data_IF_290197002163
#
_entry.id   IF_290197002163
#
_cell.length_a   1.000
_cell.length_b   1.000
_cell.length_c   1.000
_cell.angle_alpha   90.00
_cell.angle_beta   90.00
_cell.angle_gamma   90.00
#
_symmetry.space_group_name_H-M   'P 1'
#
loop_
_entity.id
_entity.type
_entity.pdbx_description
1 polymer ?
#
# COMPACT_ATOMS: atom_id res chain seq x y z
N UNK A 1 -26.69 -29.92 14.35
CA UNK A 1 -26.41 -29.52 12.77
C UNK A 1 -25.23 -29.13 13.27
N UNK A 2 -23.85 -29.62 12.80
CA UNK A 2 -22.82 -29.38 12.49
C UNK A 2 -22.53 -29.16 10.91
N UNK A 3 -22.16 -27.84 10.23
CA UNK A 3 -22.12 -27.66 8.74
C UNK A 3 -20.74 -27.54 8.76
N UNK A 4 -19.88 -28.42 8.15
CA UNK A 4 -18.60 -27.97 7.55
C UNK A 4 -18.78 -26.94 6.37
N UNK A 5 -17.85 -26.25 6.28
CA UNK A 5 -17.64 -25.78 4.70
C UNK A 5 -16.00 -25.43 5.05
N UNK A 6 -15.04 -26.21 4.37
CA UNK A 6 -13.40 -26.21 3.84
C UNK A 6 -13.21 -25.25 3.10
N UNK A 7 -12.67 -24.09 2.88
CA UNK A 7 -12.49 -23.64 1.82
C UNK A 7 -10.80 -23.34 1.56
N UNK A 8 -9.75 -23.73 0.66
CA UNK A 8 -8.40 -24.30 1.16
C UNK A 8 -7.62 -22.60 1.12
N UNK A 9 -6.59 -23.07 1.65
CA UNK A 9 -4.88 -22.01 1.67
C UNK A 9 -4.81 -22.12 0.50
N UNK A 10 -4.93 -20.74 -0.30
CA UNK A 10 -3.88 -19.99 -1.07
C UNK A 10 -2.71 -19.44 -0.88
N UNK A 11 -1.54 -20.05 -0.61
CA UNK A 11 -0.29 -19.40 -0.44
C UNK A 11 0.20 -18.77 -1.64
N UNK A 12 -0.36 -17.61 -2.22
CA UNK A 12 0.16 -17.09 -3.71
C UNK A 12 1.83 -16.27 -3.17
N UNK A 13 2.76 -16.93 -3.85
CA UNK A 13 4.01 -16.55 -4.24
C UNK A 13 5.41 -16.32 -3.13
N UNK A 14 5.67 -18.33 -3.67
CA UNK A 14 7.29 -18.21 -3.02
C UNK A 14 8.02 -17.66 -4.58
N UNK A 15 8.21 -16.18 -4.70
CA UNK A 15 8.96 -15.62 -5.60
C UNK A 15 10.13 -14.76 -4.88
N UNK A 16 11.43 -15.43 -4.92
CA UNK A 16 12.35 -14.33 -4.07
C UNK A 16 12.13 -12.81 -4.08
N UNK A 17 11.92 -12.21 -3.60
CA UNK A 17 11.70 -10.55 -3.76
C UNK A 17 12.90 -10.51 -3.08
N UNK A 18 13.90 -9.77 -3.63
CA UNK A 18 15.00 -9.01 -2.82
C UNK A 18 13.98 -8.05 -1.73
N UNK A 19 14.49 -7.92 -0.54
CA UNK A 19 13.47 -7.07 0.02
C UNK A 19 14.01 -5.84 0.04
N UNK A 20 12.96 -5.61 -0.60
CA UNK A 20 11.95 -3.56 -0.58
C UNK A 20 11.24 -3.88 0.40
N UNK A 21 11.82 -2.96 1.14
CA UNK A 21 11.07 -2.07 2.16
C UNK A 21 9.90 -2.17 2.23
N UNK A 22 8.96 -3.61 2.33
CA UNK A 22 7.59 -3.41 1.73
C UNK A 22 6.71 -2.55 2.39
N UNK A 23 6.58 -1.46 1.63
CA UNK A 23 5.23 -0.87 2.06
C UNK A 23 4.08 -1.61 1.97
N UNK A 24 3.73 -1.47 3.61
CA UNK A 24 2.02 -2.34 3.86
C UNK A 24 1.07 -1.67 3.41
N UNK A 25 -0.19 -1.78 2.41
CA UNK A 25 -1.12 -1.28 2.88
C UNK A 25 -2.00 -0.97 4.09
N UNK A 26 -2.88 0.12 4.35
CA UNK A 26 -3.10 0.88 5.42
C UNK A 26 -1.50 1.89 5.98
N UNK A 27 -0.98 1.85 5.39
CA UNK A 27 0.80 2.74 6.14
C UNK A 27 0.68 3.74 5.65
N UNK A 28 0.96 4.70 6.56
CA UNK A 28 1.30 6.36 5.52
C UNK A 28 2.88 6.42 5.30
N UNK A 29 2.79 6.82 4.24
CA UNK A 29 3.54 7.31 3.38
C UNK A 29 4.03 8.73 2.72
N UNK A 30 4.69 9.23 2.91
CA UNK A 30 5.15 10.42 2.06
C UNK A 30 5.65 10.68 0.98
N UNK A 31 5.65 11.73 0.12
CA UNK A 31 6.29 11.97 -1.42
C UNK A 31 7.37 12.65 -1.47
N UNK A 32 8.55 11.58 -2.03
CA UNK A 32 9.74 12.65 -1.86
C UNK A 32 9.80 13.66 -2.43
N UNK A 33 10.44 15.02 -1.61
CA UNK A 33 9.76 16.29 -2.22
C UNK A 33 8.50 16.93 -1.39
N UNK A 34 7.99 15.99 -0.39
CA UNK A 34 6.61 16.51 -0.20
C UNK A 34 6.51 17.87 0.80
N UNK A 35 6.00 19.15 0.47
CA UNK A 35 5.54 19.84 0.92
C UNK A 35 5.46 19.65 2.71
N UNK A 36 6.16 20.99 4.03
CA UNK A 36 5.87 20.34 5.01
C UNK A 36 4.78 20.12 5.71
N UNK A 37 3.44 21.15 5.14
CA UNK A 37 2.51 21.45 5.54
C UNK A 37 1.30 20.58 4.57
N UNK A 38 2.05 19.69 3.76
CA UNK A 38 0.77 18.56 3.05
C UNK A 38 1.09 17.01 4.09
N UNK A 39 -0.26 16.52 5.00
CA UNK A 39 -0.18 15.35 5.60
C UNK A 39 0.42 14.23 4.94
N UNK A 40 0.69 12.90 5.31
CA UNK A 40 1.18 12.13 5.19
C UNK A 40 -0.34 11.13 4.10
N UNK A 41 0.14 10.32 3.04
CA UNK A 41 -0.87 9.95 2.22
C UNK A 41 -1.08 8.26 2.88
N UNK A 42 -2.15 7.74 2.97
CA UNK A 42 -2.21 5.94 3.23
C UNK A 42 -2.02 5.10 1.62
N UNK A 43 -1.48 4.69 1.61
CA UNK A 43 -0.72 3.65 1.14
C UNK A 43 -2.39 2.20 1.08
N UNK A 44 -2.82 2.52 -0.26
CA UNK A 44 -4.22 1.52 -0.50
C UNK A 44 -3.15 0.24 -1.03
N UNK A 45 -2.44 0.27 -1.86
CA UNK A 45 -1.77 -1.01 -2.62
C UNK A 45 -0.90 -0.68 -3.31
N UNK A 46 0.41 -1.64 -3.77
CA UNK A 46 1.09 -1.86 -4.47
C UNK A 46 1.52 -2.59 -5.38
N UNK A 47 1.71 -2.36 -6.99
CA UNK A 47 1.56 -3.46 -8.02
C UNK A 47 2.92 -3.38 -9.29
N UNK A 48 3.39 -3.99 -9.16
CA UNK A 48 4.91 -3.51 -10.36
C UNK A 48 5.46 -2.05 -10.02
N UNK A 49 5.66 -2.28 -8.77
CA UNK A 49 6.78 -0.87 -8.81
C UNK A 49 5.60 0.22 -9.02
N UNK A 50 4.92 0.41 -8.49
CA UNK A 50 3.52 1.21 -8.95
C UNK A 50 2.65 1.36 -7.25
N UNK A 51 2.38 2.18 -6.63
CA UNK A 51 1.27 1.73 -5.63
C UNK A 51 0.11 3.44 -5.45
N UNK A 52 -0.76 2.87 -5.40
CA UNK A 52 -1.77 3.39 -4.87
C UNK A 52 -1.90 4.03 -3.47
N UNK A 53 -2.37 5.48 -3.78
CA UNK A 53 -2.20 6.64 -1.84
C UNK A 53 -3.57 7.22 -2.09
N UNK A 54 -3.87 7.38 -1.27
CA UNK A 54 -4.97 8.68 -0.74
C UNK A 54 -4.89 9.67 0.72
N UNK A 55 -5.12 10.93 0.36
CA UNK A 55 -5.15 11.49 1.41
C UNK A 55 -6.82 11.76 1.62
N UNK A 56 -6.49 11.90 2.91
CA UNK A 56 -7.75 11.56 3.82
C UNK A 56 -8.90 12.81 3.90
N UNK A 57 -8.67 13.70 3.47
CA UNK A 57 -9.13 15.21 3.55
C UNK A 57 -10.17 15.50 1.60
N UNK A 58 -9.52 14.41 0.66
CA UNK A 58 -9.68 14.44 -0.19
C UNK A 58 -11.13 13.50 -0.90
N UNK A 59 -11.56 12.77 0.26
CA UNK A 59 -12.74 11.82 -0.31
C UNK A 59 -12.40 10.41 -0.68
N UNK A 60 -12.82 9.66 -0.03
CA UNK A 60 -12.55 8.01 -0.45
C UNK A 60 -12.48 7.73 -1.57
N UNK A 61 -12.96 8.18 -2.45
CA UNK A 61 -12.94 7.80 -3.86
C UNK A 61 -11.94 8.74 -4.75
N UNK A 62 -11.28 9.57 -4.19
CA UNK A 62 -9.64 10.00 -4.91
C UNK A 62 -8.64 9.54 -4.41
N UNK A 63 -8.10 8.86 -5.47
CA UNK A 63 -6.91 7.83 -5.29
C UNK A 63 -5.55 8.08 -6.63
N UNK A 64 -4.69 8.07 -6.39
CA UNK A 64 -3.70 8.09 -7.80
C UNK A 64 -2.77 7.44 -7.32
N UNK A 65 -1.83 7.21 -8.61
CA UNK A 65 -0.70 6.39 -9.05
C UNK A 65 0.41 6.83 -8.82
N UNK A 66 1.52 6.23 -7.74
CA UNK A 66 2.90 6.84 -7.45
C UNK A 66 3.83 6.28 -8.07
N UNK A 67 5.01 6.23 -8.17
CA UNK A 67 5.78 5.29 -8.27
C UNK A 67 6.84 4.59 -7.03
N UNK A 68 7.02 3.56 -6.49
CA UNK A 68 7.29 3.17 -5.47
C UNK A 68 8.51 3.95 -4.92
N UNK A 69 9.17 4.22 -5.62
CA UNK A 69 10.83 4.99 -5.32
C UNK A 69 10.82 6.07 -4.74
N UNK A 70 9.53 6.81 -5.16
CA UNK A 70 9.08 8.38 -4.94
C UNK A 70 8.33 7.84 -3.43
N UNK A 71 7.94 7.56 -2.78
CA UNK A 71 7.48 7.44 -1.46
C UNK A 71 8.47 6.69 -0.75
N UNK A 72 8.23 6.95 0.99
CA UNK A 72 8.94 6.61 1.81
C UNK A 72 7.82 6.10 2.91
N UNK A 73 8.07 5.23 3.77
CA UNK A 73 7.16 5.03 5.35
C UNK A 73 7.40 6.40 5.95
N UNK A 74 6.11 6.37 6.80
CA UNK A 74 5.97 7.23 7.82
C UNK A 74 6.91 6.19 9.47
N UNK A 75 7.83 6.86 9.81
CA UNK A 75 8.73 6.48 11.06
C UNK A 75 7.76 6.51 12.05
#
# INVERSE_FOLDING_TARGET
MASRQSVRRSPAGTGGATVLDLLQPGSFVKLRNQPRDLPPFELIRCRGGRCWVRQQAWGGAVQWEVAHQRLTAVA
#
